data_IF_609168895299
#
_entry.id   IF_609168895299
#
_cell.length_a   1.000
_cell.length_b   1.000
_cell.length_c   1.000
_cell.angle_alpha   90.00
_cell.angle_beta   90.00
_cell.angle_gamma   90.00
#
_symmetry.space_group_name_H-M   'P 1'
#
loop_
_entity.id
_entity.type
_entity.pdbx_description
1 polymer ?
#
# COMPACT_ATOMS: atom_id res chain seq x y z
N UNK A 1 25.28 -13.89 -0.10
CA UNK A 1 24.47 -12.88 -0.32
C UNK A 1 22.98 -12.97 0.04
N UNK A 2 22.29 -11.64 0.90
CA UNK A 2 21.12 -11.70 1.16
C UNK A 2 20.27 -10.92 0.43
N UNK A 3 19.13 -11.69 -0.21
CA UNK A 3 18.09 -10.80 -1.05
C UNK A 3 16.46 -10.82 -0.39
N UNK A 4 16.12 -9.79 -0.25
CA UNK A 4 14.95 -9.34 -0.10
C UNK A 4 13.66 -9.00 -0.90
N UNK A 5 12.85 -9.81 -1.02
CA UNK A 5 12.07 -9.48 -2.37
C UNK A 5 10.51 -9.42 -1.41
N UNK A 6 10.03 -8.45 -2.03
CA UNK A 6 8.70 -7.92 -1.66
C UNK A 6 7.64 -7.24 -2.42
N UNK A 7 6.75 -7.75 -2.16
CA UNK A 7 5.23 -7.14 -2.73
C UNK A 7 4.56 -5.98 -1.85
N UNK A 8 3.98 -5.07 -2.65
CA UNK A 8 2.86 -4.11 -1.56
C UNK A 8 1.83 -4.23 -2.70
N UNK A 9 0.58 -4.38 -1.74
CA UNK A 9 -0.83 -4.60 -1.87
C UNK A 9 -1.18 -3.01 -1.44
N UNK A 10 -1.80 -2.10 -2.05
CA UNK A 10 -2.76 -1.02 -1.99
C UNK A 10 -3.79 -0.82 -2.00
N UNK A 11 -4.74 -0.38 -1.76
CA UNK A 11 -6.00 0.36 -1.53
C UNK A 11 -6.05 1.92 -2.07
N UNK A 12 -7.00 2.53 -2.71
CA UNK A 12 -7.12 3.85 -2.42
C UNK A 12 -6.74 4.46 -1.25
N UNK A 13 -6.41 5.62 -0.91
CA UNK A 13 -6.76 6.21 0.34
C UNK A 13 -7.61 6.98 0.68
N UNK A 14 -8.83 6.66 1.13
CA UNK A 14 -10.16 6.85 1.08
C UNK A 14 -10.16 7.96 1.56
N UNK A 15 -9.34 8.48 2.97
CA UNK A 15 -9.76 9.80 3.85
C UNK A 15 -8.95 10.54 2.91
N UNK A 16 -7.90 10.29 2.58
CA UNK A 16 -7.23 11.96 1.20
C UNK A 16 -8.35 11.92 0.27
N UNK A 17 -9.08 10.85 -0.04
CA UNK A 17 -9.90 11.19 -1.58
C UNK A 17 -10.82 11.92 -1.30
N UNK A 18 -11.40 11.55 0.17
CA UNK A 18 -12.46 12.82 0.77
C UNK A 18 -12.09 14.17 1.21
N UNK A 19 -10.96 14.37 1.29
CA UNK A 19 -10.20 15.43 1.71
C UNK A 19 -10.32 16.47 0.13
N UNK A 20 -9.43 15.98 -0.48
CA UNK A 20 -9.09 16.66 -1.30
C UNK A 20 -10.23 16.79 -2.94
N UNK A 21 -11.36 15.84 -2.79
CA UNK A 21 -12.54 15.76 -3.63
C UNK A 21 -13.84 16.54 -2.76
N UNK A 22 -13.68 16.24 -1.26
CA UNK A 22 -14.93 16.71 -0.77
C UNK A 22 -16.17 15.80 -1.04
N UNK A 23 -15.61 14.59 -0.71
CA UNK A 23 -16.47 13.44 -1.03
C UNK A 23 -17.00 13.08 0.42
N UNK A 24 -17.20 14.18 1.44
CA UNK A 24 -17.84 13.26 2.75
C UNK A 24 -19.29 13.12 3.13
N UNK A 25 -19.40 11.70 3.32
CA UNK A 25 -21.10 11.43 3.61
C UNK A 25 -21.10 9.98 2.33
N UNK A 26 -19.67 9.99 1.64
CA UNK A 26 -20.04 8.47 0.54
C UNK A 26 -19.17 7.80 1.43
N UNK A 27 -19.52 6.41 0.98
CA UNK A 27 -18.68 5.24 1.40
C UNK A 27 -17.31 5.02 1.03
N UNK A 28 -16.61 3.93 1.14
CA UNK A 28 -15.25 3.86 1.19
C UNK A 28 -15.53 3.30 -0.61
N UNK A 29 -16.30 2.83 -0.82
CA UNK A 29 -16.48 2.21 -2.54
C UNK A 29 -16.76 3.40 -3.61
N UNK A 30 -17.87 3.90 -2.81
CA UNK A 30 -18.22 5.36 -3.69
C UNK A 30 -17.03 6.28 -4.03
N UNK A 31 -16.19 6.44 -2.80
CA UNK A 31 -14.97 7.17 -2.80
C UNK A 31 -14.41 7.19 -4.03
N UNK A 32 -13.91 5.66 -3.42
CA UNK A 32 -12.85 5.12 -4.95
C UNK A 32 -13.25 4.90 -5.88
N UNK A 33 -14.52 4.89 -6.25
CA UNK A 33 -15.30 5.29 -7.67
C UNK A 33 -14.86 6.38 -8.10
N UNK A 34 -15.26 7.76 -7.42
CA UNK A 34 -14.86 9.13 -7.65
C UNK A 34 -13.59 9.33 -7.74
N UNK A 35 -12.75 8.57 -7.06
CA UNK A 35 -11.22 8.98 -7.13
C UNK A 35 -10.91 8.65 -8.72
N UNK A 36 -10.99 6.90 -8.94
CA UNK A 36 -11.05 6.31 -10.76
C UNK A 36 -11.87 7.08 -11.49
N UNK A 37 -12.60 7.80 -11.69
CA UNK A 37 -12.98 8.69 -12.72
C UNK A 37 -12.30 9.89 -12.39
N UNK A 38 -12.06 10.57 -11.37
CA UNK A 38 -11.34 11.74 -11.88
C UNK A 38 -10.28 11.47 -12.15
N UNK A 39 -9.40 10.36 -11.48
CA UNK A 39 -7.76 9.71 -12.23
C UNK A 39 -7.91 10.33 -13.89
N UNK A 40 -9.17 9.45 -14.27
CA UNK A 40 -9.43 8.65 -15.61
C UNK A 40 -9.64 10.25 -16.37
N UNK A 41 -10.45 10.94 -15.80
CA UNK A 41 -10.49 12.35 -16.52
C UNK A 41 -9.01 13.06 -16.80
N UNK A 42 -8.32 13.21 -15.33
CA UNK A 42 -7.03 13.99 -15.65
C UNK A 42 -6.34 13.40 -16.47
N UNK A 43 -6.32 11.75 -16.42
CA UNK A 43 -5.01 11.22 -17.09
C UNK A 43 -4.74 11.06 -18.62
N UNK A 44 -6.46 11.14 -19.22
CA UNK A 44 -6.87 10.65 -20.25
C UNK A 44 -7.23 9.46 -20.66
N UNK A 45 -7.43 8.92 -19.86
CA UNK A 45 -8.09 7.43 -19.90
C UNK A 45 -7.57 6.74 -18.98
N UNK A 46 -6.62 6.87 -17.93
CA UNK A 46 -6.13 5.88 -17.28
C UNK A 46 -6.89 6.03 -15.99
N UNK A 47 -7.06 5.40 -15.21
CA UNK A 47 -7.33 5.37 -13.60
C UNK A 47 -6.65 4.90 -12.90
N UNK A 48 -5.51 4.49 -13.01
CA UNK A 48 -4.39 4.27 -12.09
C UNK A 48 -3.84 5.93 -11.27
N UNK A 49 -4.54 5.85 -10.08
CA UNK A 49 -3.86 6.74 -8.59
C UNK A 49 -2.41 7.16 -9.02
N UNK A 50 -2.33 8.81 -8.49
CA UNK A 50 -0.71 9.08 -8.56
C UNK A 50 -0.88 7.81 -7.25
N UNK A 51 0.78 8.03 -6.68
CA UNK A 51 1.31 6.62 -5.31
C UNK A 51 0.85 7.75 -4.47
N UNK A 52 0.87 8.90 -3.72
CA UNK A 52 0.37 9.51 -3.03
C UNK A 52 -1.19 9.78 -2.70
N UNK A 53 -1.95 9.09 -3.29
CA UNK A 53 -3.48 8.74 -3.56
C UNK A 53 -3.38 6.96 -2.95
N UNK A 54 -2.58 6.73 -2.96
CA UNK A 54 -2.34 5.06 -2.38
C UNK A 54 -2.51 5.01 -1.14
N UNK A 55 -3.37 3.82 -0.01
CA UNK A 55 -2.37 3.09 0.97
C UNK A 55 -2.18 2.15 1.12
N UNK A 56 -1.32 1.29 1.72
CA UNK A 56 -0.71 0.09 2.02
C UNK A 56 -1.17 -0.67 2.65
N UNK A 57 -1.65 -1.86 2.53
CA UNK A 57 -2.67 -2.60 3.01
C UNK A 57 -2.17 -4.15 3.78
N UNK A 58 -1.01 -4.16 3.16
CA UNK A 58 -0.19 -5.25 2.99
C UNK A 58 1.00 -5.31 2.62
N UNK A 59 2.16 -6.16 3.04
CA UNK A 59 3.78 -6.14 2.48
C UNK A 59 3.62 -7.39 2.62
N UNK A 60 4.19 -8.77 1.45
CA UNK A 60 4.58 -9.55 1.43
C UNK A 60 6.04 -10.13 1.06
N UNK A 61 6.91 -10.26 2.01
CA UNK A 61 7.85 -10.50 1.80
C UNK A 61 8.69 -11.95 1.89
N UNK A 62 10.16 -11.96 1.30
CA UNK A 62 10.48 -13.27 0.91
C UNK A 62 12.08 -13.24 1.20
N UNK A 63 12.90 -13.69 2.14
CA UNK A 63 14.14 -13.23 2.74
C UNK A 63 14.96 -15.07 2.08
N UNK A 64 15.94 -14.84 1.12
CA UNK A 64 16.42 -15.77 0.85
C UNK A 64 18.30 -15.45 1.57
N UNK A 65 18.64 -16.38 2.20
CA UNK A 65 19.84 -16.00 3.08
C UNK A 65 20.62 -16.97 2.94
N UNK A 66 21.91 -17.26 2.53
CA UNK A 66 22.44 -18.76 2.33
C UNK A 66 21.78 -19.85 2.64
N UNK A 67 21.85 -20.40 3.98
CA UNK A 67 20.76 -21.83 3.70
C UNK A 67 19.35 -21.28 4.44
N UNK A 68 19.17 -20.30 4.76
CA UNK A 68 17.73 -19.68 5.27
C UNK A 68 16.47 -19.18 3.97
N UNK A 69 15.54 -19.99 3.54
CA UNK A 69 14.32 -19.27 3.08
C UNK A 69 12.87 -18.86 3.86
N UNK A 70 12.65 -17.42 4.19
CA UNK A 70 11.44 -17.19 4.75
C UNK A 70 10.67 -16.73 4.24
N UNK A 71 9.32 -16.72 3.84
CA UNK A 71 8.05 -16.11 3.40
C UNK A 71 7.40 -15.84 4.63
N UNK A 72 6.83 -14.46 4.94
CA UNK A 72 6.06 -13.83 5.76
C UNK A 72 5.34 -12.68 5.21
N UNK A 73 4.12 -12.27 6.05
CA UNK A 73 3.53 -11.08 5.58
C UNK A 73 3.14 -10.35 6.79
N UNK A 74 3.00 -9.14 6.78
CA UNK A 74 3.03 -8.31 7.41
C UNK A 74 1.67 -7.26 7.75
N UNK A 75 1.07 -7.15 8.74
CA UNK A 75 0.06 -6.47 9.26
C UNK A 75 -1.27 -7.62 9.05
N UNK A 76 -2.53 -7.35 9.36
CA UNK A 76 -3.37 -8.31 9.57
C UNK A 76 -4.46 -6.87 8.47
N UNK A 77 -5.93 -7.01 8.55
CA UNK A 77 -7.02 -6.14 8.41
C UNK A 77 -6.88 -4.52 8.85
N UNK A 78 -6.54 -5.00 10.51
CA UNK A 78 -6.62 -3.42 11.34
C UNK A 78 -5.05 -2.91 11.03
N UNK A 79 -4.24 -3.58 10.76
CA UNK A 79 -2.96 -2.91 10.52
C UNK A 79 -3.18 -1.26 10.37
N UNK A 80 -2.49 -0.62 10.72
CA UNK A 80 -2.66 0.99 10.06
C UNK A 80 -1.13 1.06 9.64
N UNK A 81 -1.01 1.66 7.87
CA UNK A 81 0.11 2.01 7.36
C UNK A 81 1.37 2.18 7.91
N UNK A 82 1.37 2.61 8.72
CA UNK A 82 2.33 3.36 9.59
C UNK A 82 2.83 2.25 10.36
N UNK A 83 2.26 1.29 10.91
CA UNK A 83 3.22 0.12 11.77
C UNK A 83 3.39 -1.03 10.63
N UNK A 84 2.64 -1.25 9.47
CA UNK A 84 3.23 -1.75 8.41
C UNK A 84 4.73 -1.36 8.02
N UNK A 85 4.57 0.20 7.56
CA UNK A 85 5.94 0.59 6.89
C UNK A 85 7.18 -0.06 8.25
N UNK A 86 6.93 0.86 9.52
CA UNK A 86 7.70 0.52 10.52
C UNK A 86 8.25 -0.38 10.64
N UNK A 87 7.18 -1.93 10.77
CA UNK A 87 7.81 -2.94 10.83
C UNK A 87 8.82 -3.60 9.41
N UNK A 88 8.08 -3.49 8.06
CA UNK A 88 9.12 -3.48 6.78
C UNK A 88 10.55 -3.19 7.15
N UNK A 89 10.78 -1.82 7.44
CA UNK A 89 11.85 -1.10 7.97
C UNK A 89 12.86 -1.69 8.99
N UNK A 90 12.34 -2.12 9.81
CA UNK A 90 12.62 -2.81 10.94
C UNK A 90 12.95 -4.70 10.50
N UNK A 91 12.40 -4.96 9.94
CA UNK A 91 13.05 -6.22 9.12
C UNK A 91 13.92 -6.45 8.34
N UNK A 92 14.14 -4.70 7.61
CA UNK A 92 15.42 -4.75 6.94
C UNK A 92 16.37 -4.37 7.45
N UNK A 93 16.86 -3.69 9.13
CA UNK A 93 17.57 -3.45 9.74
C UNK A 93 18.15 -4.61 10.29
N UNK A 94 17.13 -5.61 10.43
CA UNK A 94 17.19 -7.21 11.30
C UNK A 94 17.98 -7.61 10.15
N UNK A 95 17.28 -8.09 9.05
CA UNK A 95 18.06 -8.76 8.29
C UNK A 95 18.89 -8.66 7.64
N UNK A 96 19.64 -7.50 7.16
CA UNK A 96 20.72 -7.09 6.64
C UNK A 96 20.59 -7.33 5.27
N UNK A 97 19.61 -7.55 4.62
CA UNK A 97 19.35 -7.74 2.75
C UNK A 97 20.53 -7.34 2.03
#
# INVERSE_FOLDING_TARGET
MNFLVFDIETVPDFELGRRIYNLQGLSDAEVAQAMFTLQRQASKGSDFLPHEQHRIVAISCVLRARDTFRVWSLGDVNSPESELVERFFDGIERFSP
#
